data_IF_354237228672
#
_entry.id   IF_354237228672
#
_cell.length_a   1.000
_cell.length_b   1.000
_cell.length_c   1.000
_cell.angle_alpha   90.00
_cell.angle_beta   90.00
_cell.angle_gamma   90.00
#
_symmetry.space_group_name_H-M   'P 1'
#
loop_
_entity.id
_entity.type
_entity.pdbx_description
1 polymer ?
#
# COMPACT_ATOMS: atom_id res chain seq x y z
N UNK A 1 -10.52 0.32 -18.06
CA UNK A 1 -10.25 1.89 -18.10
C UNK A 1 -11.04 3.07 -17.10
N UNK A 2 -10.42 3.89 -16.67
CA UNK A 2 -11.05 4.91 -15.19
C UNK A 2 -11.02 6.00 -16.25
N UNK A 3 -12.01 7.25 -15.99
CA UNK A 3 -12.07 8.52 -16.18
C UNK A 3 -10.50 9.21 -15.63
N UNK A 4 -10.68 8.97 -14.33
CA UNK A 4 -9.65 9.01 -14.19
C UNK A 4 -8.24 8.35 -13.85
N UNK A 5 -7.39 8.65 -14.73
CA UNK A 5 -6.33 8.01 -15.06
C UNK A 5 -5.01 8.42 -15.34
N UNK A 6 -4.82 9.64 -14.68
CA UNK A 6 -3.78 10.33 -14.12
C UNK A 6 -3.70 9.88 -12.60
N UNK A 7 -2.15 9.45 -12.40
CA UNK A 7 -2.00 9.11 -11.13
C UNK A 7 -1.44 10.00 -10.34
N UNK A 8 -0.59 10.83 -10.75
CA UNK A 8 -0.10 12.09 -9.65
C UNK A 8 -1.47 12.82 -9.64
N UNK A 9 -2.38 13.33 -10.08
CA UNK A 9 -3.55 14.00 -9.95
C UNK A 9 -4.09 12.98 -8.76
N UNK A 10 -4.27 11.73 -9.26
CA UNK A 10 -5.66 11.20 -8.08
C UNK A 10 -4.67 11.37 -6.71
N UNK A 11 -3.46 10.86 -6.43
CA UNK A 11 -2.77 11.39 -5.26
C UNK A 11 -2.46 12.60 -4.53
N UNK A 12 -2.75 13.56 -5.38
CA UNK A 12 -2.44 15.08 -5.07
C UNK A 12 -3.90 15.40 -4.47
N UNK A 13 -5.16 14.56 -4.96
CA UNK A 13 -6.51 14.98 -4.97
C UNK A 13 -7.06 13.90 -3.60
N UNK A 14 -6.44 13.15 -3.42
CA UNK A 14 -6.54 12.26 -2.06
C UNK A 14 -6.06 13.08 -0.77
N UNK A 15 -4.45 13.52 -1.40
CA UNK A 15 -3.96 13.69 -0.08
C UNK A 15 -4.45 15.11 0.26
N UNK A 16 -4.98 16.27 -0.04
CA UNK A 16 -6.24 17.22 -0.23
C UNK A 16 -6.76 16.93 0.51
N UNK A 17 -8.09 16.04 0.05
CA UNK A 17 -9.48 15.59 0.52
C UNK A 17 -9.06 15.13 2.39
N UNK A 18 -7.96 14.12 2.71
CA UNK A 18 -7.41 13.82 4.09
C UNK A 18 -7.17 15.03 4.72
N UNK A 19 -6.56 16.27 4.40
CA UNK A 19 -5.79 16.70 5.01
C UNK A 19 -6.97 18.18 5.48
N UNK A 20 -7.71 18.18 4.56
CA UNK A 20 -9.02 19.18 4.39
C UNK A 20 -10.03 18.17 5.59
N UNK A 21 -10.40 17.12 6.03
CA UNK A 21 -11.09 16.24 6.32
C UNK A 21 -10.96 16.52 8.30
N UNK A 22 -9.27 15.85 7.67
CA UNK A 22 -8.37 16.00 9.40
C UNK A 22 -8.67 17.39 9.76
N UNK A 23 -8.36 18.79 9.22
CA UNK A 23 -8.29 19.63 9.91
C UNK A 23 -9.69 20.22 10.04
N UNK A 24 -11.12 19.89 9.38
CA UNK A 24 -11.87 20.00 10.15
C UNK A 24 -12.63 19.18 11.44
N UNK A 25 -11.86 17.74 11.01
CA UNK A 25 -12.34 16.85 12.52
C UNK A 25 -11.63 17.31 13.88
N UNK A 26 -10.00 18.01 13.66
CA UNK A 26 -9.70 18.24 14.95
C UNK A 26 -9.50 19.90 15.29
N UNK A 27 -10.72 20.57 14.32
CA UNK A 27 -10.61 22.12 14.46
C UNK A 27 -9.40 22.81 14.26
N UNK A 28 -8.58 22.38 13.05
CA UNK A 28 -7.42 22.85 12.88
C UNK A 28 -7.38 23.81 11.97
N UNK A 29 -6.76 25.12 11.73
CA UNK A 29 -6.61 26.19 10.70
C UNK A 29 -5.31 26.32 10.18
N UNK A 30 -4.36 25.49 10.71
CA UNK A 30 -3.03 25.63 10.35
C UNK A 30 -2.67 24.59 9.58
N UNK A 31 -1.43 24.38 9.54
CA UNK A 31 -1.00 23.64 8.87
C UNK A 31 -0.73 22.24 9.40
N UNK A 32 -1.12 20.89 8.89
CA UNK A 32 -1.33 19.39 10.09
C UNK A 32 0.19 19.38 10.27
N UNK A 33 1.23 18.76 11.34
CA UNK A 33 2.29 18.37 11.52
C UNK A 33 2.40 17.25 11.07
N UNK A 34 2.89 16.52 10.28
CA UNK A 34 3.05 14.92 9.52
C UNK A 34 4.54 14.33 10.61
N UNK A 35 4.69 14.16 11.80
CA UNK A 35 5.96 14.24 12.84
C UNK A 35 5.68 12.50 13.40
N UNK A 36 4.55 12.38 13.12
CA UNK A 36 3.68 10.59 13.86
C UNK A 36 4.32 9.88 13.48
N UNK A 37 3.69 8.86 13.62
CA UNK A 37 3.72 7.32 12.72
C UNK A 37 3.49 7.42 11.47
N UNK A 38 3.92 6.64 10.37
CA UNK A 38 3.81 6.05 9.34
C UNK A 38 2.28 5.79 8.86
N UNK A 39 0.77 5.77 8.25
CA UNK A 39 0.39 5.64 7.78
C UNK A 39 -0.14 5.34 6.40
N UNK A 40 0.88 4.44 5.25
CA UNK A 40 0.63 4.63 4.37
C UNK A 40 -1.12 4.08 3.70
N UNK A 41 -1.40 5.00 2.96
CA UNK A 41 -2.40 5.10 2.15
C UNK A 41 -1.86 5.24 0.91
N UNK A 42 -3.04 3.75 -0.11
CA UNK A 42 -3.26 3.71 -1.48
C UNK A 42 -4.31 3.78 -2.01
N UNK A 43 -4.12 4.32 -2.94
CA UNK A 43 -5.81 4.59 -3.71
C UNK A 43 -5.46 3.95 -5.04
N UNK A 44 -6.71 3.19 -5.27
CA UNK A 44 -7.25 1.88 -6.49
C UNK A 44 -7.90 2.07 -7.15
N UNK A 45 -8.05 2.60 -8.37
CA UNK A 45 -8.91 3.14 -9.32
C UNK A 45 -9.37 1.80 -10.20
N UNK A 46 -10.51 1.14 -10.12
CA UNK A 46 -10.88 0.36 -11.28
C UNK A 46 -12.27 0.55 -11.67
N UNK A 47 -12.14 0.84 -13.67
CA UNK A 47 -13.66 0.80 -14.16
C UNK A 47 -14.58 1.97 -13.36
N UNK A 48 -13.50 2.75 -12.73
CA UNK A 48 -14.40 3.92 -12.12
C UNK A 48 -14.60 4.17 -10.80
N UNK A 49 -14.34 2.89 -9.85
CA UNK A 49 -14.68 2.29 -8.58
C UNK A 49 -13.08 2.76 -8.63
N UNK A 50 -13.76 3.70 -6.83
CA UNK A 50 -12.16 4.12 -6.36
C UNK A 50 -12.04 2.73 -4.55
N UNK A 51 -11.48 2.35 -4.52
CA UNK A 51 -10.87 1.94 -3.13
C UNK A 51 -9.88 2.54 -2.51
N UNK A 52 -9.61 2.89 -1.37
CA UNK A 52 -8.65 3.16 -0.46
C UNK A 52 -8.63 2.34 0.50
N UNK A 53 -7.35 2.26 0.80
CA UNK A 53 -6.47 1.36 1.45
C UNK A 53 -5.43 1.84 2.57
N UNK A 54 -5.72 1.09 3.76
CA UNK A 54 -4.41 1.46 4.85
C UNK A 54 -3.32 0.48 4.60
N UNK A 55 -2.21 0.53 4.35
CA UNK A 55 -1.15 -0.35 4.85
C UNK A 55 -0.83 -0.89 5.65
N UNK A 56 -1.17 -2.17 6.39
CA UNK A 56 -1.23 -2.59 7.65
C UNK A 56 0.36 -2.81 8.19
N UNK A 57 1.00 -3.17 6.77
CA UNK A 57 2.16 -4.49 6.48
C UNK A 57 3.26 -3.25 6.30
N UNK A 58 3.76 -2.34 5.57
CA UNK A 58 4.89 -1.54 5.04
C UNK A 58 5.36 -2.96 4.21
N UNK A 59 6.39 -3.18 4.54
CA UNK A 59 7.59 -3.70 3.72
C UNK A 59 6.68 -5.68 3.57
N UNK A 60 7.01 -5.55 1.95
CA UNK A 60 5.88 -6.84 1.41
C UNK A 60 6.65 -8.27 1.77
N UNK A 61 5.30 -8.67 2.36
CA UNK A 61 5.31 -9.80 2.66
C UNK A 61 6.35 -11.26 2.88
N UNK A 62 6.39 -11.10 1.42
CA UNK A 62 7.39 -12.11 0.68
C UNK A 62 8.53 -11.53 1.75
N UNK A 63 9.42 -10.64 1.96
CA UNK A 63 10.23 -10.31 2.29
C UNK A 63 10.23 -11.16 4.37
N UNK A 64 10.66 -12.01 4.29
CA UNK A 64 10.54 -12.94 5.76
C UNK A 64 11.68 -12.52 6.44
N UNK A 65 12.47 -11.95 6.22
CA UNK A 65 14.00 -11.41 6.79
C UNK A 65 15.08 -12.05 7.21
N UNK A 66 14.50 -13.73 6.79
CA UNK A 66 15.69 -14.49 6.53
C UNK A 66 16.93 -14.36 5.07
N UNK A 67 16.16 -13.97 4.67
CA UNK A 67 16.81 -13.57 3.06
C UNK A 67 18.09 -12.39 3.21
N UNK A 68 19.27 -12.39 3.32
CA UNK A 68 19.79 -11.02 3.28
C UNK A 68 20.18 -10.90 2.28
N UNK A 69 20.70 -12.04 1.02
CA UNK A 69 21.33 -11.61 0.00
C UNK A 69 20.46 -11.92 -1.21
N UNK A 70 20.73 -11.00 -2.01
CA UNK A 70 19.90 -11.22 -3.70
C UNK A 70 20.97 -11.67 -4.61
N UNK A 71 20.55 -13.15 -4.72
CA UNK A 71 21.71 -13.87 -6.10
C UNK A 71 20.56 -13.33 -6.97
N UNK A 72 20.75 -13.98 -8.27
CA UNK A 72 20.57 -13.78 -9.43
C UNK A 72 19.21 -14.40 -9.68
N UNK A 73 18.42 -13.55 -9.54
CA UNK A 73 16.56 -13.40 -9.93
C UNK A 73 16.01 -14.85 -8.78
N UNK A 74 15.94 -14.33 -7.27
CA UNK A 74 15.60 -15.59 -6.25
C UNK A 74 14.14 -15.78 -6.96
N UNK A 75 13.32 -16.48 -6.93
CA UNK A 75 11.77 -17.06 -6.96
C UNK A 75 11.33 -16.38 -5.42
N UNK A 76 10.28 -15.13 -5.40
CA UNK A 76 9.48 -14.54 -3.89
C UNK A 76 8.85 -15.98 -3.25
N UNK A 77 9.31 -15.85 -2.40
CA UNK A 77 9.18 -16.73 -1.24
C UNK A 77 7.02 -17.17 -1.12
N UNK A 78 6.62 -15.89 -1.45
CA UNK A 78 5.47 -16.41 -1.33
C UNK A 78 4.92 -17.12 -2.34
N UNK A 79 5.82 -17.12 -3.69
CA UNK A 79 5.37 -17.90 -4.63
C UNK A 79 6.11 -19.30 -3.77
N UNK A 80 6.88 -19.37 -3.74
CA UNK A 80 7.60 -20.69 -3.17
C UNK A 80 6.76 -20.97 -2.21
N UNK A 81 6.18 -20.63 -1.21
CA UNK A 81 5.19 -21.14 -0.11
C UNK A 81 3.90 -21.94 -1.12
N UNK A 82 3.34 -20.89 -1.87
CA UNK A 82 1.90 -21.65 -3.03
C UNK A 82 2.44 -22.59 -3.71
N UNK A 83 3.59 -22.90 -4.45
CA UNK A 83 4.30 -24.32 -5.10
C UNK A 83 4.02 -25.22 -3.94
N UNK A 84 4.93 -25.29 -2.97
CA UNK A 84 4.71 -26.44 -1.31
C UNK A 84 3.21 -26.80 -1.48
N UNK A 85 2.25 -25.73 -0.95
CA UNK A 85 1.00 -25.89 -1.25
C UNK A 85 0.31 -26.80 -2.05
N UNK A 86 0.91 -26.43 -3.49
CA UNK A 86 0.14 -27.12 -4.47
C UNK A 86 0.61 -28.37 -4.44
N UNK A 87 1.99 -28.59 -4.06
CA UNK A 87 2.41 -29.98 -4.68
C UNK A 87 2.15 -31.18 -3.77
N UNK A 88 0.59 -30.99 -2.84
CA UNK A 88 0.45 -32.01 -2.02
C UNK A 88 1.27 -32.97 -1.20
N UNK A 89 2.08 -31.96 -0.89
CA UNK A 89 3.43 -32.66 0.24
C UNK A 89 3.06 -32.80 1.20
N UNK A 90 3.30 -34.10 2.08
CA UNK A 90 2.99 -33.93 3.61
C UNK A 90 4.48 -34.25 4.63
N UNK A 91 4.47 -33.55 5.10
CA UNK A 91 5.45 -32.89 6.43
C UNK A 91 6.30 -34.06 6.62
#
# INVERSE_FOLDING_TARGET
KSTLHNVPSVQAITKKAIVTKMSTVYHRRTKLPETGALYPIEVAINKDKVLITLDTTGSSLFKRGYRVNKGGAPLKENMAAALVLLARWYP
#
